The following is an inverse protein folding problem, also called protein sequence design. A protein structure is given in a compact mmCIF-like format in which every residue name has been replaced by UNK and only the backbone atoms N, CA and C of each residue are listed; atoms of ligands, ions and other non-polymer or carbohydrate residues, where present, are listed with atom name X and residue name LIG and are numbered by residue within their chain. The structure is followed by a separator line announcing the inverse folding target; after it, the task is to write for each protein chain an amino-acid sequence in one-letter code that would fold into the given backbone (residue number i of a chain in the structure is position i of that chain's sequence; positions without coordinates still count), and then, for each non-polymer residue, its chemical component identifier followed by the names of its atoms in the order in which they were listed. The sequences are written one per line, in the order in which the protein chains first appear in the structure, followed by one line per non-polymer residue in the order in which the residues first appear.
data_IF_722673674949
#
_entry.id   IF_722673674949
#
_cell.length_a   1.000
_cell.length_b   1.000
_cell.length_c   1.000
_cell.angle_alpha   90.00
_cell.angle_beta   90.00
_cell.angle_gamma   90.00
#
_symmetry.space_group_name_H-M   'P 1'
#
loop_
_entity.id
_entity.type
_entity.pdbx_description
1 polymer ?
#
# COMPACT_ATOMS: atom_id res chain seq x y z
N UNK A 1 7.87 -17.22 0.92
CA UNK A 1 7.21 -16.99 2.52
C UNK A 1 8.21 -18.00 3.53
N UNK A 2 8.03 -19.14 3.53
CA UNK A 2 9.36 -19.85 4.43
C UNK A 2 10.76 -19.31 4.17
N UNK A 3 11.59 -19.61 3.31
CA UNK A 3 12.74 -19.37 2.93
C UNK A 3 13.34 -17.35 3.36
N UNK A 4 12.11 -16.78 3.04
CA UNK A 4 12.15 -15.51 3.43
C UNK A 4 12.08 -15.11 4.99
N UNK A 5 11.51 -16.24 5.92
CA UNK A 5 11.81 -16.00 7.10
C UNK A 5 13.16 -17.02 7.93
N UNK A 6 13.41 -17.61 7.44
CA UNK A 6 14.19 -17.88 7.06
C UNK A 6 15.65 -17.56 7.48
N UNK A 7 16.01 -16.94 6.26
CA UNK A 7 16.99 -16.08 5.90
C UNK A 7 16.97 -14.56 6.30
N UNK A 8 16.07 -13.79 7.14
CA UNK A 8 15.51 -12.96 8.04
C UNK A 8 15.55 -11.57 6.80
N UNK A 9 15.00 -11.87 6.07
CA UNK A 9 14.21 -11.03 4.82
C UNK A 9 13.74 -9.61 5.76
N UNK A 10 13.77 -8.81 5.32
CA UNK A 10 13.31 -7.51 5.73
C UNK A 10 11.83 -7.63 5.14
N UNK A 11 11.25 -7.58 4.15
CA UNK A 11 10.04 -8.13 2.99
C UNK A 11 9.68 -9.48 2.10
N UNK A 12 8.46 -10.02 1.56
CA UNK A 12 8.58 -10.92 1.20
C UNK A 12 7.20 -10.40 0.05
N UNK A 13 7.23 -10.68 -0.93
CA UNK A 13 6.39 -9.76 -2.36
C UNK A 13 5.70 -10.96 -2.75
N UNK A 14 4.23 -10.33 -2.86
CA UNK A 14 3.24 -11.06 -3.71
C UNK A 14 2.85 -11.77 -2.99
N UNK A 15 2.97 -13.37 -2.36
CA UNK A 15 2.61 -14.33 -1.60
C UNK A 15 1.24 -15.03 -1.61
N UNK A 16 1.04 -14.89 -3.37
CA UNK A 16 -0.35 -15.24 -3.83
C UNK A 16 -0.84 -16.45 -3.45
N UNK A 17 0.26 -17.73 -3.10
CA UNK A 17 -0.05 -19.34 -3.36
C UNK A 17 1.03 -19.38 -2.08
N UNK A 18 1.04 -18.49 -0.84
CA UNK A 18 1.53 -18.71 0.74
C UNK A 18 1.14 -19.38 1.32
N UNK A 19 1.07 -20.46 1.57
CA UNK A 19 0.53 -21.28 2.79
C UNK A 19 0.49 -20.85 4.18
N UNK A 20 -0.57 -21.24 4.92
CA UNK A 20 -0.84 -20.44 6.30
C UNK A 20 0.35 -20.72 7.50
N UNK A 21 1.12 -22.00 7.48
CA UNK A 21 2.43 -22.53 8.17
C UNK A 21 3.53 -21.70 7.91
N UNK A 22 3.85 -20.67 6.97
CA UNK A 22 4.70 -20.31 6.21
C UNK A 22 4.59 -18.68 6.34
N UNK A 23 3.33 -18.27 6.50
CA UNK A 23 2.86 -16.64 6.92
C UNK A 23 2.94 -16.89 8.17
N UNK A 24 2.58 -17.82 8.92
CA UNK A 24 3.05 -17.71 10.62
C UNK A 24 4.35 -17.70 10.86
N UNK A 25 5.63 -18.39 9.97
CA UNK A 25 6.80 -18.45 9.94
C UNK A 25 7.36 -16.72 9.79
N UNK A 26 6.78 -16.19 8.72
CA UNK A 26 6.92 -14.59 8.11
C UNK A 26 6.54 -14.01 9.73
N UNK A 27 5.37 -14.14 9.88
CA UNK A 27 5.17 -13.44 11.21
C UNK A 27 6.38 -13.42 12.51
N UNK A 28 6.32 -14.76 12.63
CA UNK A 28 7.25 -14.88 13.77
C UNK A 28 8.50 -14.17 13.93
N UNK A 29 8.67 -14.09 12.63
CA UNK A 29 10.62 -13.79 12.43
C UNK A 29 10.54 -12.03 11.98
N UNK A 30 8.82 -11.54 11.87
CA UNK A 30 8.87 -10.27 11.69
C UNK A 30 8.96 -9.68 9.99
N UNK A 31 8.81 -10.45 9.31
CA UNK A 31 8.74 -10.20 7.87
C UNK A 31 7.77 -9.70 7.13
N UNK A 32 7.93 -8.75 6.56
CA UNK A 32 6.70 -7.91 5.83
C UNK A 32 5.88 -8.20 4.98
N UNK A 33 5.24 -8.52 4.88
CA UNK A 33 3.88 -8.85 4.16
C UNK A 33 3.65 -8.31 2.59
N UNK A 34 4.44 -7.57 1.27
CA UNK A 34 4.44 -6.28 0.60
C UNK A 34 3.48 -7.08 -0.53
N UNK A 35 2.05 -7.17 -0.45
CA UNK A 35 1.36 -7.39 -1.14
C UNK A 35 1.10 -6.25 -2.72
N UNK A 36 0.60 -6.99 -3.80
CA UNK A 36 0.78 -5.92 -5.00
C UNK A 36 -0.54 -6.55 -5.94
N UNK A 37 -1.73 -5.84 -5.32
CA UNK A 37 -2.82 -6.44 -6.23
C UNK A 37 -3.22 -5.70 -7.64
N UNK A 38 -2.44 -4.82 -8.00
CA UNK A 38 -2.20 -4.56 -9.58
C UNK A 38 -2.44 -5.17 -10.39
N UNK A 39 -0.85 -6.06 -9.64
CA UNK A 39 -0.26 -7.22 -10.63
C UNK A 39 -1.25 -8.44 -10.66
N UNK A 40 -1.75 -8.68 -9.43
CA UNK A 40 -2.94 -9.95 -9.38
C UNK A 40 -4.14 -9.38 -10.17
N UNK A 41 -4.94 -8.15 -10.49
CA UNK A 41 -5.71 -7.92 -10.81
C UNK A 41 -5.51 -7.61 -12.20
N UNK A 42 -4.09 -7.58 -12.87
CA UNK A 42 -3.64 -7.15 -14.67
C UNK A 42 -3.48 -8.79 -15.18
N UNK A 43 -3.07 -9.80 -14.17
CA UNK A 43 -2.60 -10.92 -14.93
C UNK A 43 -3.98 -11.94 -14.35
N UNK A 44 -5.45 -10.93 -13.90
CA UNK A 44 -6.13 -11.81 -13.66
C UNK A 44 -6.04 -13.07 -12.90
N UNK A 45 -5.11 -13.08 -11.70
CA UNK A 45 -4.67 -13.78 -11.15
C UNK A 45 -5.41 -13.63 -9.70
N UNK A 46 -5.98 -14.64 -8.74
CA UNK A 46 -6.67 -14.52 -7.05
C UNK A 46 -5.79 -13.74 -6.66
N UNK A 47 -6.49 -12.93 -5.61
CA UNK A 47 -5.22 -11.62 -4.94
C UNK A 47 -5.05 -12.49 -3.60
N UNK A 48 -3.61 -12.37 -3.07
CA UNK A 48 -3.18 -12.36 -1.84
C UNK A 48 -4.39 -12.32 -0.78
N UNK A 49 -4.30 -13.38 0.34
CA UNK A 49 -5.09 -13.48 1.43
C UNK A 49 -4.76 -12.47 2.33
N UNK A 50 -5.15 -11.07 2.13
CA UNK A 50 -4.53 -10.34 3.31
C UNK A 50 -5.23 -10.24 4.76
N UNK A 51 -6.57 -10.79 4.19
CA UNK A 51 -7.52 -10.74 5.85
C UNK A 51 -6.42 -11.72 6.60
N UNK A 52 -6.34 -12.84 6.42
CA UNK A 52 -5.73 -14.33 6.66
C UNK A 52 -4.30 -13.85 7.33
N UNK A 53 -3.67 -12.68 6.27
CA UNK A 53 -2.09 -12.16 6.99
C UNK A 53 -2.48 -11.48 7.68
N UNK A 54 -3.15 -10.13 8.14
CA UNK A 54 -3.37 -9.65 9.27
C UNK A 54 -3.72 -10.15 10.54
N UNK A 55 -4.41 -11.27 10.19
CA UNK A 55 -5.22 -11.96 11.41
C UNK A 55 -4.22 -13.05 12.13
N UNK A 56 -3.12 -13.45 11.38
CA UNK A 56 -1.76 -13.81 11.90
C UNK A 56 -0.55 -13.23 12.71
N UNK A 57 -1.10 -11.68 12.30
CA UNK A 57 -0.41 -10.74 13.02
C UNK A 57 0.82 -10.22 11.99
N UNK A 58 0.92 -10.57 10.87
CA UNK A 58 1.77 -9.89 10.15
C UNK A 58 1.67 -8.42 9.88
N UNK A 59 2.61 -7.47 9.51
CA UNK A 59 2.59 -6.25 9.00
C UNK A 59 2.57 -6.45 7.61
N UNK A 60 1.11 -5.85 6.82
CA UNK A 60 0.83 -5.90 5.54
C UNK A 60 1.06 -4.13 4.83
N UNK A 61 2.44 -4.55 3.19
CA UNK A 61 2.39 -3.19 2.92
C UNK A 61 1.63 -3.37 2.05
N UNK A 62 1.55 -2.13 0.43
CA UNK A 62 1.05 -2.36 -0.46
C UNK A 62 2.17 -1.54 -1.24
N UNK A 63 1.70 -2.13 -2.53
CA UNK A 63 2.39 -1.13 -3.84
C UNK A 63 2.33 -1.57 -5.33
N UNK A 64 2.34 -0.95 -6.09
CA UNK A 64 1.91 -1.27 -7.18
C UNK A 64 2.47 -2.16 -8.46
N UNK A 65 4.12 -2.44 -7.82
CA UNK A 65 4.62 -3.51 -8.74
C UNK A 65 4.10 -2.81 -10.48
N UNK A 66 4.95 -1.45 -10.47
CA UNK A 66 4.67 -1.01 -11.60
C UNK A 66 5.99 -1.51 -12.55
N UNK A 67 5.84 -2.00 -13.45
CA UNK A 67 6.59 -2.66 -14.50
C UNK A 67 6.09 -3.01 -16.20
N UNK A 68 6.78 -3.19 -16.79
CA UNK A 68 6.01 -3.47 -18.21
C UNK A 68 5.91 -4.64 -18.34
N UNK A 69 6.00 -5.85 -17.29
CA UNK A 69 5.56 -7.07 -17.55
C UNK A 69 4.46 -7.49 -17.12
N UNK A 70 4.06 -7.22 -16.30
CA UNK A 70 2.83 -7.63 -15.39
C UNK A 70 1.66 -6.46 -14.70
N UNK A 71 2.09 -5.53 -15.23
CA UNK A 71 1.20 -3.70 -14.37
C UNK A 71 1.83 -2.73 -14.52
N UNK A 72 1.07 -1.82 -15.22
CA UNK A 72 2.00 -0.93 -16.26
C UNK A 72 1.08 0.54 -15.23
N UNK A 73 0.34 0.39 -13.84
CA UNK A 73 -0.70 1.24 -12.88
C UNK A 73 0.96 1.74 -12.15
N UNK A 74 1.00 2.82 -11.98
CA UNK A 74 1.51 3.89 -10.69
C UNK A 74 0.48 4.41 -9.66
N UNK A 75 -0.66 3.63 -10.07
CA UNK A 75 -1.89 4.34 -9.10
C UNK A 75 -2.04 3.81 -7.24
N UNK A 76 -1.45 4.65 -6.92
CA UNK A 76 -1.62 4.00 -5.36
C UNK A 76 -2.80 3.94 -4.99
N UNK A 77 -3.64 5.12 -5.50
CA UNK A 77 -5.42 4.97 -4.72
C UNK A 77 -6.03 3.94 -5.64
N UNK A 78 -5.55 3.86 -6.99
CA UNK A 78 -5.97 2.42 -7.51
C UNK A 78 -5.83 0.97 -6.67
N UNK A 79 -4.10 0.57 -6.05
CA UNK A 79 -3.99 -0.27 -5.42
C UNK A 79 -4.89 -0.45 -3.72
N UNK A 80 -5.01 0.87 -3.18
CA UNK A 80 -5.56 0.99 -2.38
C UNK A 80 -7.29 0.35 -2.65
N UNK A 81 -7.25 0.93 -3.61
CA UNK A 81 -9.11 0.57 -3.77
C UNK A 81 -9.33 -1.01 -3.66
N UNK A 82 -8.46 -1.40 -4.44
CA UNK A 82 -8.10 -3.33 -4.28
C UNK A 82 -7.82 -3.54 -3.33
N UNK A 83 -7.29 -3.24 -2.53
CA UNK A 83 -6.86 -3.81 -0.88
C UNK A 83 -8.02 -3.57 -0.31
N UNK A 84 -9.21 -2.76 -0.31
CA UNK A 84 -10.10 -2.65 0.27
C UNK A 84 -11.39 -3.26 -0.18
N UNK A 85 -11.59 -3.28 -1.41
CA UNK A 85 -12.73 -4.22 -1.97
C UNK A 85 -12.56 -5.45 -2.53
N UNK A 86 -11.34 -5.86 -2.45
CA UNK A 86 -10.72 -7.25 -3.00
C UNK A 86 -10.36 -8.48 -2.23
N UNK A 87 -9.13 -7.63 -1.12
CA UNK A 87 -8.73 -8.38 -0.51
C UNK A 87 -8.67 -8.33 1.32
N UNK A 88 -10.52 -7.41 1.37
CA UNK A 88 -10.86 -7.29 2.81
C UNK A 88 -10.54 -6.54 3.86
N UNK A 89 -9.46 -5.80 3.26
CA UNK A 89 -8.36 -4.82 4.83
C UNK A 89 -9.25 -3.85 4.49
N UNK A 90 -9.12 -3.19 5.81
CA UNK A 90 -10.32 -1.70 6.06
C UNK A 90 -9.13 -0.40 5.54
N UNK A 91 -10.26 0.58 5.35
CA UNK A 91 -9.87 1.65 5.36
C UNK A 91 -8.29 2.24 5.98
N UNK A 92 -8.20 2.01 6.97
CA UNK A 92 -7.04 1.90 8.28
C UNK A 92 -6.00 1.19 7.74
N UNK A 93 -6.26 -0.61 7.75
CA UNK A 93 -5.31 -1.31 7.07
C UNK A 93 -4.46 -0.87 5.79
N UNK A 94 -5.23 -0.63 4.77
CA UNK A 94 -5.27 -0.31 3.43
C UNK A 94 -4.03 0.99 3.84
N UNK A 95 -4.31 2.12 4.69
CA UNK A 95 -3.43 3.84 4.41
C UNK A 95 -2.31 3.12 5.33
N UNK A 96 -2.09 2.40 6.30
CA UNK A 96 -1.27 1.79 7.25
C UNK A 96 -0.24 1.24 5.91
N UNK A 97 -0.70 0.56 4.91
CA UNK A 97 0.07 -0.58 3.93
C UNK A 97 0.48 0.41 2.89
N UNK A 98 0.31 1.73 2.64
CA UNK A 98 0.08 2.33 1.62
C UNK A 98 1.20 3.33 2.32
N UNK A 99 1.64 3.43 3.72
CA UNK A 99 2.28 4.17 3.73
C UNK A 99 3.40 4.06 5.04
N UNK A 100 3.46 3.72 6.43
CA UNK A 100 3.86 3.85 7.38
C UNK A 100 4.75 2.10 6.91
N UNK A 101 3.84 0.76 6.68
CA UNK A 101 4.12 -0.20 6.42
C UNK A 101 5.37 -0.26 5.00
N UNK A 102 4.52 0.42 4.19
CA UNK A 102 5.34 0.43 3.15
C UNK A 102 6.87 0.98 3.47
N UNK A 103 6.93 2.16 4.16
CA UNK A 103 8.14 2.85 4.68
C UNK A 103 8.81 2.03 5.72
N UNK A 104 8.49 0.35 6.08
CA UNK A 104 9.22 -0.39 7.19
C UNK A 104 9.68 -1.31 6.19
N UNK A 105 9.10 -1.48 5.20
CA UNK A 105 9.47 -2.54 3.67
C UNK A 105 10.65 -2.25 3.23
N UNK A 106 10.99 -0.75 3.41
CA UNK A 106 12.65 -0.28 2.33
C UNK A 106 12.94 0.09 3.40
N UNK A 107 13.27 0.28 5.06
CA UNK A 107 13.90 0.67 6.01
C UNK A 107 13.65 2.21 5.54
N UNK A 108 12.86 2.56 6.04
CA UNK A 108 12.76 4.42 5.77
C UNK A 108 11.83 5.18 6.59
N UNK A 109 11.39 3.93 7.35
CA UNK A 109 10.08 4.34 8.50
C UNK A 109 10.49 5.50 9.58
N UNK A 110 11.56 5.75 10.15
CA UNK A 110 12.45 6.65 10.76
C UNK A 110 12.31 8.03 10.32
N UNK A 111 12.11 8.32 9.04
CA UNK A 111 11.88 9.10 8.45
C UNK A 111 10.77 9.80 7.16
N UNK A 112 10.40 8.74 6.68
CA UNK A 112 8.64 9.04 6.06
C UNK A 112 8.00 8.11 6.97
N UNK A 113 6.69 7.90 6.24
CA UNK A 113 5.56 7.27 6.31
C UNK A 113 4.66 7.40 7.34
N UNK A 114 4.54 8.58 8.29
CA UNK A 114 3.88 9.06 8.77
C UNK A 114 4.41 10.46 9.26
N UNK A 115 3.15 10.89 9.71
CA UNK A 115 3.42 12.37 9.92
C UNK A 115 3.47 12.40 11.84
N UNK A 116 4.90 12.70 11.78
CA UNK A 116 5.71 12.94 13.11
C UNK A 116 6.61 13.69 12.69
N UNK A 117 7.08 14.34 14.41
CA UNK A 117 8.05 15.17 14.59
C UNK A 117 9.21 14.56 14.04
N UNK A 118 10.38 15.42 13.68
CA UNK A 118 11.48 15.14 12.77
C UNK A 118 11.26 14.02 11.53
N UNK A 119 9.76 13.62 11.09
CA UNK A 119 9.98 12.84 9.38
C UNK A 119 10.25 14.22 8.87
N UNK A 120 10.43 13.73 7.46
CA UNK A 120 9.86 14.54 6.12
C UNK A 120 8.87 14.97 6.10
N UNK A 121 8.46 15.96 5.64
CA UNK A 121 6.93 16.74 5.77
C UNK A 121 6.66 16.17 4.10
N UNK A 122 6.45 15.05 3.84
CA UNK A 122 6.00 14.66 2.67
C UNK A 122 4.78 14.30 2.71
N UNK A 123 3.75 14.60 2.36
CA UNK A 123 2.42 14.45 2.72
C UNK A 123 1.39 14.65 1.41
N UNK A 124 0.50 13.90 1.21
CA UNK A 124 -1.06 14.40 0.15
C UNK A 124 -1.85 14.62 1.00
N UNK A 125 -2.44 16.12 0.10
CA UNK A 125 -4.03 16.57 0.49
C UNK A 125 -5.33 15.58 -0.57
N UNK A 126 -6.08 15.35 0.12
CA UNK A 126 -7.14 14.19 -0.23
C UNK A 126 -8.02 15.08 -0.41
N UNK A 127 -9.09 15.41 -1.69
CA UNK A 127 -10.24 16.19 -1.96
C UNK A 127 -11.23 15.27 -1.40
N UNK A 128 -11.46 15.56 -0.33
CA UNK A 128 -12.41 14.37 0.82
C UNK A 128 -11.80 14.55 2.13
N UNK A 129 -13.39 14.08 3.32
CA UNK A 129 -13.30 14.65 4.55
C UNK A 129 -12.37 13.05 4.78
N UNK A 130 -12.46 11.81 4.52
CA UNK A 130 -11.58 10.68 4.91
C UNK A 130 -10.83 9.91 3.50
N UNK A 131 -10.14 8.69 4.07
CA UNK A 131 -9.64 8.35 3.30
C UNK A 131 -10.21 7.06 2.54
N UNK A 132 -11.33 7.37 3.23
CA UNK A 132 -12.32 6.51 1.78
C UNK A 132 -12.36 6.87 0.95
N UNK A 133 -12.49 7.58 0.39
CA UNK A 133 -11.92 8.27 -0.85
C UNK A 133 -11.42 7.32 -1.98
N UNK A 134 -10.30 7.19 -1.60
CA UNK A 134 -9.44 6.46 -2.12
C UNK A 134 -9.97 5.02 -2.34
N UNK A 135 -10.74 4.70 -1.66
CA UNK A 135 -10.96 3.24 -2.03
C UNK A 135 -12.75 3.43 -2.91
N UNK A 136 -13.36 4.15 -2.54
CA UNK A 136 -14.86 4.97 -2.82
C UNK A 136 -14.73 5.20 -4.71
N UNK A 137 -13.60 6.25 -4.97
CA UNK A 137 -13.74 7.09 -6.24
C UNK A 137 -12.47 6.11 -6.99
N UNK A 138 -13.26 4.93 -7.12
CA UNK A 138 -12.81 4.42 -8.37
C UNK A 138 -12.23 4.83 -9.54
N UNK A 139 -10.82 4.75 -10.21
CA UNK A 139 -10.39 5.38 -11.39
C UNK A 139 -10.14 6.54 -11.28
N UNK A 140 -9.94 7.37 -10.50
CA UNK A 140 -9.76 8.51 -9.88
C UNK A 140 -8.94 8.89 -9.41
N UNK A 141 -7.79 9.60 -9.07
CA UNK A 141 -7.07 10.05 -7.83
C UNK A 141 -7.81 11.46 -7.15
N UNK A 142 -8.24 11.48 -6.49
CA UNK A 142 -8.70 12.32 -5.29
C UNK A 142 -8.03 13.10 -4.61
N UNK A 143 -6.54 13.58 -5.08
CA UNK A 143 -5.45 14.39 -5.18
C UNK A 143 -5.38 16.08 -4.92
N UNK A 144 -5.42 16.61 -3.83
CA UNK A 144 -5.47 18.14 -4.24
C UNK A 144 -4.61 18.87 -3.96
N UNK A 145 -3.25 18.45 -3.42
CA UNK A 145 -1.86 18.88 -3.19
C UNK A 145 -0.92 17.79 -3.03
N UNK A 146 0.21 17.64 -3.28
CA UNK A 146 1.33 16.76 -3.21
C UNK A 146 2.69 17.72 -2.21
N UNK A 147 2.98 17.13 -1.50
CA UNK A 147 4.01 18.00 -0.44
C UNK A 147 5.21 17.13 -0.48
N UNK A 148 6.51 17.81 -0.83
CA UNK A 148 7.91 17.13 -0.71
C UNK A 148 8.63 17.74 0.42
N UNK A 149 8.75 17.13 1.40
CA UNK A 149 9.85 17.73 2.25
C UNK A 149 9.26 19.65 2.98
N UNK A 150 8.01 19.06 2.63
CA UNK A 150 7.39 20.44 3.08
C UNK A 150 6.91 21.56 1.99
N UNK A 151 8.02 21.13 0.77
CA UNK A 151 7.50 22.38 -0.70
C UNK A 151 6.56 21.37 -1.51
N UNK A 152 5.35 22.35 -1.83
CA UNK A 152 4.26 21.97 -2.53
C UNK A 152 5.00 21.78 -4.01
N UNK A 153 5.18 20.05 -4.37
CA UNK A 153 5.50 19.46 -5.89
C UNK A 153 4.18 19.19 -6.63
N UNK A 154 3.52 19.40 -6.13
CA UNK A 154 2.13 19.25 -7.21
C UNK A 154 0.85 19.76 -6.40
N UNK A 155 -0.01 21.04 -7.19
CA UNK A 155 -1.04 21.41 -6.86
C UNK A 155 -2.33 21.33 -7.97
N UNK A 156 -3.43 20.81 -7.48
CA UNK A 156 -4.39 20.81 -8.33
C UNK A 156 -5.35 22.27 -8.64
N UNK A 157 -4.69 22.65 -10.27
CA UNK A 157 -5.51 23.95 -10.29
C UNK A 157 -7.27 23.80 -10.69
N UNK A 158 -7.94 24.16 -9.54
CA UNK A 158 -9.87 24.13 -9.89
C UNK A 158 -9.85 24.60 -10.82
N UNK A 159 -9.75 24.10 -12.12
CA UNK A 159 -10.47 24.51 -13.27
C UNK A 159 -12.54 23.67 -13.53
N UNK A 160 -12.34 22.63 -12.40
CA UNK A 160 -13.94 22.49 -12.46
C UNK A 160 -15.06 23.55 -11.96
N UNK A 161 -15.09 24.76 -13.13
CA UNK A 161 -16.20 25.34 -13.17
C UNK A 161 -16.90 24.52 -14.42
N UNK A 162 -17.52 23.76 -13.64
CA UNK A 162 -18.40 22.67 -15.28
C UNK A 162 -19.63 24.08 -15.15
N UNK A 163 -20.09 24.90 -15.79
CA UNK A 163 -21.26 25.23 -15.93
C UNK A 163 -22.03 24.60 -16.03
#
# INVERSE_FOLDING_TARGET
AALAAEMGAVSAEHLLAAREENLAKMASAGVIAVLLPATAYSLRKPYADARKMLDLGLTVALATDCNPGSSFTQSVPFVFGLAVMNMGMTVDEALYGCTLNAAKAIGVDGSCGSLERNKLADLVVLDGDTPAILAYNCGVAPVLSVYKRGECVVQRTDDRRIN
#
